data_IF_658021307947
#
_entry.id   IF_658021307947
#
_cell.length_a   1.000
_cell.length_b   1.000
_cell.length_c   1.000
_cell.angle_alpha   90.00
_cell.angle_beta   90.00
_cell.angle_gamma   90.00
#
_symmetry.space_group_name_H-M   'P 1'
#
loop_
_entity.id
_entity.type
_entity.pdbx_description
1 polymer ?
#
# COMPACT_ATOMS: atom_id res chain seq x y z
N UNK A 1 14.98 6.26 6.97
CA UNK A 1 13.89 5.27 6.88
C UNK A 1 14.31 4.96 5.39
N UNK A 2 14.80 3.78 5.13
CA UNK A 2 15.06 3.19 3.63
C UNK A 2 13.80 3.48 2.85
N UNK A 3 12.81 2.78 2.73
CA UNK A 3 11.28 2.34 2.23
C UNK A 3 11.16 3.72 2.37
N UNK A 4 10.48 4.54 3.29
CA UNK A 4 10.08 6.04 3.08
C UNK A 4 10.67 7.27 2.05
N UNK A 5 12.07 7.01 2.43
CA UNK A 5 13.28 7.97 1.43
C UNK A 5 12.87 7.59 -0.03
N UNK A 6 12.39 6.10 -0.53
CA UNK A 6 12.72 5.92 -1.77
C UNK A 6 10.56 6.32 -2.30
N UNK A 7 9.85 6.21 -1.38
CA UNK A 7 8.40 6.72 -1.83
C UNK A 7 8.55 8.27 -1.50
N UNK A 8 9.08 8.76 -0.66
CA UNK A 8 8.90 10.19 -0.87
C UNK A 8 9.59 10.57 -2.17
N UNK A 9 10.59 9.73 -3.01
CA UNK A 9 11.16 10.25 -4.24
C UNK A 9 10.32 9.60 -5.36
N UNK A 10 9.25 8.85 -5.45
CA UNK A 10 8.34 8.14 -6.01
C UNK A 10 8.98 7.12 -6.52
N UNK A 11 9.85 6.60 -6.01
CA UNK A 11 9.98 5.12 -6.20
C UNK A 11 9.43 4.09 -5.48
N UNK A 12 8.27 3.57 -5.80
CA UNK A 12 7.59 3.00 -5.16
C UNK A 12 7.94 1.43 -5.54
N UNK A 13 8.57 0.72 -6.37
CA UNK A 13 9.07 -0.83 -6.66
C UNK A 13 10.14 -1.06 -5.42
N UNK A 14 10.82 0.59 -5.40
CA UNK A 14 12.72 0.27 -4.58
C UNK A 14 11.74 0.12 -3.12
N UNK A 15 10.85 1.12 -3.11
CA UNK A 15 10.09 1.19 -1.53
C UNK A 15 9.66 -0.17 -1.00
N UNK A 16 8.71 -0.69 -2.13
CA UNK A 16 8.18 -1.83 -2.14
C UNK A 16 8.99 -3.26 -1.20
N UNK A 17 10.43 -3.11 -2.21
CA UNK A 17 11.34 -4.33 -1.78
C UNK A 17 11.57 -4.10 -0.46
N UNK A 18 11.90 -2.80 0.30
CA UNK A 18 12.47 -2.37 1.52
C UNK A 18 11.55 -3.13 2.35
N UNK A 19 10.32 -2.58 2.04
CA UNK A 19 8.79 -3.39 3.02
C UNK A 19 9.01 -4.82 2.64
N UNK A 20 8.81 -5.33 1.45
CA UNK A 20 9.11 -6.92 1.81
C UNK A 20 9.79 -7.49 2.24
N UNK A 21 11.05 -6.94 2.17
CA UNK A 21 12.28 -7.54 2.71
C UNK A 21 12.38 -7.53 4.28
N UNK A 22 11.50 -6.32 5.03
CA UNK A 22 11.26 -6.34 6.61
C UNK A 22 10.33 -7.73 7.24
N UNK A 23 9.10 -7.00 6.31
CA UNK A 23 8.12 -8.51 6.41
C UNK A 23 8.46 -9.91 6.33
N UNK A 24 9.27 -10.28 5.08
CA UNK A 24 10.47 -11.36 5.23
C UNK A 24 11.48 -11.64 6.44
N UNK A 25 11.79 -10.89 6.94
CA UNK A 25 12.44 -10.65 8.31
C UNK A 25 11.95 -11.05 9.71
N UNK A 26 10.74 -10.80 9.55
CA UNK A 26 9.49 -10.73 10.71
C UNK A 26 9.74 -9.76 11.85
N UNK A 27 10.43 -8.60 10.77
CA UNK A 27 10.42 -7.04 11.46
C UNK A 27 9.32 -7.01 11.41
N UNK A 28 8.25 -7.09 12.57
CA UNK A 28 6.81 -6.70 12.82
C UNK A 28 6.98 -5.74 13.07
N UNK A 29 6.55 -4.44 12.60
CA UNK A 29 5.81 -3.47 12.52
C UNK A 29 4.29 -3.30 12.06
N UNK A 30 3.49 -3.59 12.64
CA UNK A 30 2.24 -3.54 12.28
C UNK A 30 1.90 -2.39 10.73
N UNK A 31 2.61 -1.67 11.23
CA UNK A 31 2.71 -0.55 10.11
C UNK A 31 3.55 -0.44 8.42
N UNK A 32 4.18 -1.80 8.71
CA UNK A 32 5.04 -1.89 7.74
C UNK A 32 3.82 -2.27 6.32
N UNK A 33 2.50 -3.13 6.88
CA UNK A 33 2.44 -3.46 6.13
C UNK A 33 1.20 -2.63 5.53
N UNK A 34 0.72 -0.85 6.28
CA UNK A 34 0.26 0.03 5.81
C UNK A 34 1.26 0.60 4.61
N UNK A 35 2.58 0.86 4.79
CA UNK A 35 3.40 1.38 4.18
C UNK A 35 3.68 0.43 2.82
N UNK A 36 3.45 -0.46 2.74
CA UNK A 36 3.42 -1.87 1.78
C UNK A 36 2.27 -1.88 0.40
N UNK A 37 0.97 -1.55 1.78
CA UNK A 37 -0.01 -0.95 0.74
C UNK A 37 0.13 0.17 0.20
N UNK A 38 0.77 1.23 1.13
CA UNK A 38 0.88 2.87 -0.17
C UNK A 38 1.44 2.71 -1.34
N UNK A 39 2.64 1.41 -1.54
CA UNK A 39 3.63 1.45 -2.74
C UNK A 39 2.60 0.34 -3.46
N UNK A 40 2.26 -0.18 -3.00
CA UNK A 40 0.80 -1.08 -3.97
C UNK A 40 -0.15 -0.45 -4.35
N UNK A 41 -0.58 0.79 -4.08
CA UNK A 41 -1.60 1.69 -4.63
C UNK A 41 -1.20 2.84 -5.65
N UNK A 42 -0.37 2.88 -5.17
CA UNK A 42 0.50 3.92 -6.51
C UNK A 42 1.13 3.09 -7.37
N UNK A 43 1.32 2.05 -7.57
CA UNK A 43 1.81 1.10 -8.65
C UNK A 43 0.34 0.76 -9.42
N UNK A 44 -0.40 1.17 -8.88
CA UNK A 44 -1.82 0.66 -9.56
C UNK A 44 -2.63 -0.55 -9.49
N UNK A 45 -1.97 -1.41 -8.59
CA UNK A 45 -2.10 -2.76 -7.64
C UNK A 45 -3.49 -3.17 -6.97
N UNK A 46 -4.37 -2.16 -7.04
CA UNK A 46 -5.46 -1.89 -5.71
C UNK A 46 -5.97 -2.91 -5.27
N UNK A 47 -6.41 -3.91 -5.44
CA UNK A 47 -6.72 -5.28 -4.68
C UNK A 47 -5.61 -5.53 -4.06
N UNK A 48 -4.41 -5.84 -4.41
CA UNK A 48 -3.25 -6.01 -3.07
C UNK A 48 -2.79 -5.23 -2.53
N UNK A 49 -3.04 -4.17 -2.39
CA UNK A 49 -3.04 -2.73 -1.74
C UNK A 49 -4.26 -2.90 -0.92
N UNK A 50 -5.21 -2.83 -1.01
CA UNK A 50 -6.64 -3.37 -0.29
C UNK A 50 -5.93 -4.39 0.97
N UNK A 51 -5.16 -5.53 0.38
CA UNK A 51 -5.18 -6.57 0.96
C UNK A 51 -3.81 -6.33 2.18
N UNK A 52 -3.06 -5.66 1.92
CA UNK A 52 -1.89 -5.28 2.50
C UNK A 52 -2.55 -4.37 3.48
N UNK A 53 -3.15 -3.36 3.35
CA UNK A 53 -3.32 -2.41 4.66
C UNK A 53 -4.17 -2.81 5.27
N UNK A 54 -5.30 -3.56 5.18
CA UNK A 54 -5.92 -4.09 5.78
C UNK A 54 -5.23 -5.16 7.05
N UNK A 55 -4.29 -5.80 6.61
CA UNK A 55 -3.47 -6.68 7.43
C UNK A 55 -2.72 -5.68 8.74
N UNK A 56 -2.58 -4.66 8.16
CA UNK A 56 -1.72 -3.47 9.16
C UNK A 56 -2.39 -2.72 10.64
N UNK A 57 -2.17 -1.95 11.16
CA UNK A 57 -2.07 -1.23 12.25
C UNK A 57 -3.22 -0.25 11.68
N UNK A 58 -4.32 -0.10 12.68
CA UNK A 58 -5.44 0.75 12.39
C UNK A 58 -5.07 2.05 12.59
N UNK A 59 -4.50 2.66 11.87
CA UNK A 59 -4.54 4.19 12.01
C UNK A 59 -4.83 5.49 11.03
N UNK A 60 -4.89 6.68 11.37
CA UNK A 60 -5.47 7.44 10.39
C UNK A 60 -4.65 7.49 8.91
N UNK A 61 -3.56 6.55 8.64
CA UNK A 61 -3.28 6.49 7.24
C UNK A 61 -3.15 5.13 6.55
N UNK A 62 -4.42 4.48 7.67
CA UNK A 62 -4.68 3.35 6.86
C UNK A 62 -6.15 3.73 6.36
N UNK A 63 -6.51 4.45 7.32
CA UNK A 63 -8.29 4.56 6.75
C UNK A 63 -8.24 5.48 5.07
N UNK A 64 -7.13 6.58 5.20
CA UNK A 64 -7.05 7.31 4.12
C UNK A 64 -6.39 6.84 2.44
N UNK A 65 -5.75 5.35 2.95
CA UNK A 65 -5.58 4.79 1.85
C UNK A 65 -6.16 4.26 1.72
N UNK A 66 -6.97 3.24 2.39
CA UNK A 66 -8.80 2.76 2.32
C UNK A 66 -9.17 3.48 1.48
N UNK A 67 -9.39 4.54 1.63
CA UNK A 67 -10.77 5.62 1.05
C UNK A 67 -10.21 5.58 -0.33
N UNK A 68 -9.03 5.88 -0.68
CA UNK A 68 -8.49 6.41 -2.09
C UNK A 68 -8.78 4.85 -2.46
N UNK A 69 -8.05 3.65 -2.36
CA UNK A 69 -8.51 2.09 -3.21
C UNK A 69 -10.05 1.97 -3.25
N UNK A 70 -10.96 2.52 -2.18
CA UNK A 70 -12.46 2.22 -2.48
C UNK A 70 -12.78 2.94 -3.44
N UNK A 71 -12.77 4.29 -3.64
CA UNK A 71 -12.57 5.11 -4.78
C UNK A 71 -12.31 4.58 -5.96
N UNK A 72 -10.93 4.10 -6.15
CA UNK A 72 -10.18 3.61 -7.60
C UNK A 72 -10.95 2.32 -7.77
N UNK A 73 -11.34 1.38 -7.17
CA UNK A 73 -11.81 0.02 -7.28
C UNK A 73 -13.70 0.85 -7.92
N UNK A 74 -13.68 1.50 -7.17
CA UNK A 74 -15.55 2.03 -7.46
C UNK A 74 -15.14 2.45 -9.74
N UNK A 75 -14.32 3.24 -9.55
CA UNK A 75 -14.44 3.72 -10.89
C UNK A 75 -13.46 2.89 -11.97
N UNK A 76 -13.21 1.81 -11.63
CA UNK A 76 -12.60 0.56 -12.45
C UNK A 76 -14.00 -0.56 -12.70
N UNK A 77 -14.93 -0.36 -11.66
CA UNK A 77 -15.77 -1.69 -11.71
C UNK A 77 -16.81 -0.85 -12.58
N UNK A 78 -16.84 0.46 -12.41
CA UNK A 78 -17.59 0.95 -13.64
C UNK A 78 -17.65 1.20 -15.19
N UNK A 79 -16.09 1.38 -15.52
CA UNK A 79 -15.36 1.25 -16.44
C UNK A 79 -15.32 -0.48 -17.29
N UNK A 80 -15.26 -1.12 -16.48
CA UNK A 80 -16.04 -2.33 -16.74
C UNK A 80 -17.18 -2.93 -17.37
N UNK A 81 -17.98 -2.18 -16.89
CA UNK A 81 -19.33 -2.41 -17.04
C UNK A 81 -20.32 -1.96 -18.61
N UNK A 82 -19.08 -1.47 -19.59
CA UNK A 82 -19.32 -1.14 -20.83
C UNK A 82 -18.73 -1.96 -21.43
#
# INVERSE_FOLDING_TARGET
>A
WLGYCYFQAGEYEAALKVYEGMLSRNEFMEEVFVYRGCCLFFNGMYEQARDSVISGAQSGLQIRVLCHIAFKLGDRQELQKN
#
